data_IF_041760598531
#
_entry.id   IF_041760598531
#
_cell.length_a   1.000
_cell.length_b   1.000
_cell.length_c   1.000
_cell.angle_alpha   90.00
_cell.angle_beta   90.00
_cell.angle_gamma   90.00
#
_symmetry.space_group_name_H-M   'P 1'
#
loop_
_entity.id
_entity.type
_entity.pdbx_description
1 polymer ?
#
# COMPACT_ATOMS: atom_id res chain seq x y z
N UNK A 1 81.09 45.93 -17.83
CA UNK A 1 81.10 45.13 -18.55
C UNK A 1 79.96 43.75 -17.65
N UNK A 2 78.38 43.91 -18.18
CA UNK A 2 77.12 43.89 -17.70
C UNK A 2 76.58 42.36 -17.22
N UNK A 3 76.66 41.89 -16.36
CA UNK A 3 75.82 40.99 -15.83
C UNK A 3 74.44 40.40 -15.70
N UNK A 4 73.80 41.23 -16.35
CA UNK A 4 72.48 41.75 -16.02
C UNK A 4 71.84 40.68 -17.48
N UNK A 5 72.44 40.07 -18.76
CA UNK A 5 71.82 39.47 -19.59
C UNK A 5 71.44 37.82 -19.89
N UNK A 6 72.18 37.39 -18.42
CA UNK A 6 71.89 35.37 -18.13
C UNK A 6 70.82 35.32 -17.49
N UNK A 7 71.00 36.20 -17.28
CA UNK A 7 69.12 35.64 -16.03
C UNK A 7 67.94 35.81 -17.01
N UNK A 8 67.67 36.60 -17.93
CA UNK A 8 66.65 36.69 -18.77
C UNK A 8 66.17 35.26 -19.67
N UNK A 9 67.63 34.92 -20.03
CA UNK A 9 67.68 33.30 -21.16
C UNK A 9 67.33 32.09 -20.18
N UNK A 10 67.85 31.86 -18.84
CA UNK A 10 67.45 31.47 -18.19
C UNK A 10 65.59 31.23 -17.72
N UNK A 11 65.42 32.63 -17.41
CA UNK A 11 63.87 32.62 -16.92
C UNK A 11 62.82 32.25 -17.94
N UNK A 12 63.50 32.41 -19.81
CA UNK A 12 62.92 32.30 -20.97
C UNK A 12 62.48 30.48 -20.93
N UNK A 13 63.57 29.92 -20.61
CA UNK A 13 63.87 28.50 -20.78
C UNK A 13 62.89 27.54 -19.93
N UNK A 14 62.80 28.23 -18.56
CA UNK A 14 61.86 27.98 -17.72
C UNK A 14 60.41 27.69 -17.65
N UNK A 15 59.83 28.79 -18.30
CA UNK A 15 58.87 29.97 -18.85
C UNK A 15 57.95 28.39 -20.06
N UNK A 16 59.12 27.89 -20.81
CA UNK A 16 58.74 27.65 -21.79
C UNK A 16 58.26 26.02 -21.62
N UNK A 17 59.26 25.09 -21.01
CA UNK A 17 59.37 23.70 -20.51
C UNK A 17 57.91 23.59 -19.27
N UNK A 18 57.49 24.50 -18.12
CA UNK A 18 56.60 24.86 -17.75
C UNK A 18 55.10 24.62 -18.42
N UNK A 19 55.02 25.32 -19.46
CA UNK A 19 54.21 25.32 -20.12
C UNK A 19 53.78 24.66 -20.96
N UNK A 20 54.71 23.41 -21.43
CA UNK A 20 54.89 21.78 -22.40
C UNK A 20 54.20 20.90 -20.53
N UNK A 21 54.71 21.06 -19.52
CA UNK A 21 54.39 20.16 -18.89
C UNK A 21 52.69 20.76 -18.54
N UNK A 22 52.08 21.61 -18.82
CA UNK A 22 50.81 21.91 -17.90
C UNK A 22 49.61 21.39 -19.55
N UNK A 23 50.44 21.26 -20.28
CA UNK A 23 50.04 20.85 -21.76
C UNK A 23 49.34 19.34 -21.65
N UNK A 24 50.65 18.88 -21.21
CA UNK A 24 50.44 17.71 -21.26
C UNK A 24 49.59 17.25 -20.19
N UNK A 25 49.77 17.59 -19.15
CA UNK A 25 48.70 17.15 -17.88
C UNK A 25 47.34 17.59 -18.32
N UNK A 26 47.20 18.79 -18.59
CA UNK A 26 45.37 19.20 -19.06
C UNK A 26 45.04 17.57 -20.30
N UNK A 27 45.98 17.36 -21.68
CA UNK A 27 45.39 16.78 -22.35
C UNK A 27 45.79 14.97 -21.53
N UNK A 28 46.20 14.59 -20.30
CA UNK A 28 46.45 13.31 -19.70
C UNK A 28 44.92 13.24 -18.89
N UNK A 29 44.97 14.62 -18.30
CA UNK A 29 43.12 15.01 -17.70
C UNK A 29 41.72 14.64 -18.15
N UNK A 30 41.96 15.44 -19.78
CA UNK A 30 41.28 15.36 -20.92
C UNK A 30 41.10 14.10 -21.28
N UNK A 31 41.71 13.11 -21.61
CA UNK A 31 41.40 11.68 -21.74
C UNK A 31 40.89 10.84 -20.69
N UNK A 32 41.18 11.24 -19.33
CA UNK A 32 40.42 10.32 -18.22
C UNK A 32 39.40 10.73 -18.15
N UNK A 33 38.71 11.58 -19.04
CA UNK A 33 37.12 11.95 -18.91
C UNK A 33 35.94 11.11 -19.83
N UNK A 34 37.11 10.71 -20.67
CA UNK A 34 35.81 10.53 -22.02
C UNK A 34 36.36 8.73 -21.84
N UNK A 35 37.03 8.50 -20.96
CA UNK A 35 36.84 6.37 -20.40
C UNK A 35 35.93 6.18 -19.46
N UNK A 36 34.82 6.83 -18.60
CA UNK A 36 33.83 6.63 -18.67
C UNK A 36 32.88 6.80 -18.95
N UNK A 37 32.30 6.19 -19.95
CA UNK A 37 31.11 5.58 -20.73
C UNK A 37 30.32 4.30 -19.21
N UNK A 38 29.78 5.18 -19.20
CA UNK A 38 29.27 4.48 -17.66
C UNK A 38 28.07 4.03 -18.71
N UNK A 39 27.90 2.51 -18.62
CA UNK A 39 26.93 1.56 -19.01
C UNK A 39 25.88 1.91 -18.32
N UNK A 40 24.77 2.51 -18.61
CA UNK A 40 23.15 2.65 -17.92
C UNK A 40 23.19 1.12 -17.54
N UNK A 41 22.91 1.27 -15.99
CA UNK A 41 22.98 -0.24 -15.19
C UNK A 41 21.13 -0.49 -16.36
N UNK A 42 21.85 -1.69 -16.61
CA UNK A 42 20.61 -2.52 -17.38
C UNK A 42 20.09 -2.51 -16.69
N UNK A 43 18.82 -2.08 -16.91
CA UNK A 43 17.94 -2.18 -15.63
C UNK A 43 17.01 -3.55 -16.45
N UNK A 44 17.16 -4.50 -15.69
CA UNK A 44 16.02 -5.91 -15.88
C UNK A 44 14.99 -5.54 -16.20
N UNK A 45 13.99 -5.56 -17.12
CA UNK A 45 12.86 -5.14 -17.92
C UNK A 45 11.93 -6.18 -16.36
N UNK A 46 10.78 -5.43 -16.11
CA UNK A 46 10.20 -6.12 -14.98
C UNK A 46 9.13 -7.11 -15.54
N UNK A 47 9.39 -8.16 -15.15
CA UNK A 47 8.47 -9.67 -15.69
C UNK A 47 7.02 -9.35 -15.14
N UNK A 48 5.99 -9.60 -16.17
CA UNK A 48 4.18 -9.74 -15.88
C UNK A 48 4.27 -10.74 -16.18
N UNK A 49 3.50 -11.27 -15.14
CA UNK A 49 2.32 -12.59 -14.72
C UNK A 49 0.97 -12.21 -14.93
N UNK A 50 0.60 -13.00 -15.69
CA UNK A 50 -1.06 -13.11 -15.85
C UNK A 50 -1.82 -14.46 -15.36
N UNK A 51 -2.60 -13.92 -14.08
CA UNK A 51 -3.55 -14.99 -13.16
C UNK A 51 -5.01 -15.03 -13.67
N UNK A 52 -5.16 -14.48 -14.80
CA UNK A 52 -6.85 -13.68 -15.05
C UNK A 52 -7.66 -15.16 -15.71
N UNK A 53 -6.93 -15.80 -16.51
CA UNK A 53 -6.99 -17.14 -16.99
C UNK A 53 -7.36 -18.47 -16.01
N UNK A 54 -6.38 -18.44 -14.90
CA UNK A 54 -6.30 -19.30 -14.04
C UNK A 54 -7.96 -19.16 -12.93
N UNK A 55 -8.70 -19.78 -13.96
CA UNK A 55 -10.37 -19.96 -12.73
C UNK A 55 -10.18 -20.95 -11.78
N UNK A 56 -8.90 -21.90 -11.82
CA UNK A 56 -9.12 -22.69 -10.58
C UNK A 56 -8.42 -22.33 -9.38
N UNK A 57 -7.82 -21.02 -9.62
CA UNK A 57 -7.37 -20.23 -8.20
C UNK A 57 -8.69 -19.28 -7.45
N UNK A 58 -9.34 -19.02 -8.49
CA UNK A 58 -10.61 -17.76 -8.00
C UNK A 58 -11.83 -18.57 -7.12
N UNK A 59 -12.42 -18.13 -5.90
CA UNK A 59 -13.48 -18.20 -5.75
C UNK A 59 -14.31 -17.02 -5.08
N UNK A 60 -15.79 -17.09 -5.84
CA UNK A 60 -16.98 -16.39 -5.77
C UNK A 60 -16.83 -16.16 -3.96
N UNK A 61 -16.54 -15.05 -3.13
CA UNK A 61 -16.63 -14.41 -1.66
C UNK A 61 -18.38 -14.89 -2.01
N UNK A 62 -18.56 -13.67 -2.75
CA UNK A 62 -20.41 -12.95 -2.50
C UNK A 62 -20.56 -12.75 -4.27
N UNK A 63 -21.62 -12.81 -4.39
CA UNK A 63 -22.40 -12.31 -5.25
C UNK A 63 -24.18 -12.23 -5.59
N UNK A 64 -24.60 -11.11 -5.83
CA UNK A 64 -26.17 -10.82 -5.57
C UNK A 64 -26.34 -10.58 -7.14
N UNK A 65 -27.12 -11.21 -7.70
CA UNK A 65 -28.02 -10.62 -8.93
C UNK A 65 -28.68 -9.17 -8.97
N UNK A 66 -27.64 -8.20 -9.61
CA UNK A 66 -28.28 -6.62 -10.05
C UNK A 66 -27.67 -6.09 -8.56
N UNK A 67 -26.92 -6.49 -7.74
CA UNK A 67 -26.37 -5.81 -6.61
C UNK A 67 -24.95 -5.47 -6.49
N UNK A 68 -24.66 -4.05 -6.96
CA UNK A 68 -23.22 -4.42 -6.45
C UNK A 68 -22.55 -4.24 -4.88
N UNK A 69 -21.74 -4.81 -4.56
CA UNK A 69 -20.74 -5.13 -3.97
C UNK A 69 -19.33 -5.22 -4.02
N UNK A 70 -19.16 -4.10 -3.45
CA UNK A 70 -17.89 -3.50 -3.09
C UNK A 70 -16.74 -3.43 -1.84
N UNK A 71 -15.52 -3.15 -2.23
CA UNK A 71 -14.91 -2.47 -1.21
C UNK A 71 -14.75 -3.67 0.44
N UNK A 72 -14.10 -4.36 -0.04
CA UNK A 72 -14.13 -5.71 1.23
C UNK A 72 -12.79 -5.59 1.85
N UNK A 73 -12.75 -6.11 2.98
CA UNK A 73 -12.00 -5.63 3.99
C UNK A 73 -11.64 -7.30 4.79
N UNK A 74 -10.42 -8.10 5.37
CA UNK A 74 -9.88 -9.37 5.23
C UNK A 74 -9.61 -9.22 6.72
N UNK A 75 -9.75 -10.39 7.63
CA UNK A 75 -8.51 -10.41 8.92
C UNK A 75 -8.36 -11.83 9.00
N UNK A 76 -7.47 -12.61 8.96
CA UNK A 76 -6.62 -14.11 9.40
C UNK A 76 -7.24 -13.99 10.85
N UNK A 77 -8.23 -14.61 11.42
CA UNK A 77 -8.30 -15.54 12.54
C UNK A 77 -6.54 -15.88 13.35
N UNK A 78 -5.85 -16.02 14.54
CA UNK A 78 -5.10 -16.82 15.04
C UNK A 78 -4.79 -17.91 14.71
N UNK A 79 -5.90 -18.99 14.81
CA UNK A 79 -5.81 -20.61 13.95
C UNK A 79 -5.29 -20.77 12.94
N UNK A 80 -4.88 -19.51 12.15
CA UNK A 80 -4.24 -19.96 10.91
C UNK A 80 -5.23 -20.01 9.40
N UNK A 81 -6.34 -19.88 9.59
CA UNK A 81 -7.11 -20.80 8.77
C UNK A 81 -8.56 -20.12 8.72
N UNK A 82 -9.04 -19.78 9.66
CA UNK A 82 -10.38 -18.87 9.59
C UNK A 82 -10.12 -16.93 9.15
N UNK A 83 -11.18 -16.89 7.94
CA UNK A 83 -10.60 -15.34 7.38
C UNK A 83 -11.85 -15.12 7.53
N UNK A 84 -12.33 -14.00 8.00
CA UNK A 84 -13.61 -12.91 7.90
C UNK A 84 -13.22 -11.50 7.15
N UNK A 85 -14.39 -11.61 6.10
CA UNK A 85 -14.63 -10.62 5.51
C UNK A 85 -15.81 -9.70 5.34
N UNK A 86 -15.46 -8.06 5.55
CA UNK A 86 -16.35 -7.52 5.59
C UNK A 86 -16.57 -6.46 4.05
N UNK A 87 -17.67 -5.90 3.85
CA UNK A 87 -18.02 -5.67 2.69
C UNK A 87 -19.39 -4.23 2.95
N UNK A 88 -19.20 -3.41 1.96
CA UNK A 88 -20.52 -2.53 1.91
C UNK A 88 -21.83 -3.22 0.84
N UNK A 89 -22.76 -3.17 0.69
CA UNK A 89 -23.84 -3.45 0.22
C UNK A 89 -24.09 -2.21 -0.72
N UNK A 90 -23.08 -1.86 -1.87
CA UNK A 90 -22.96 -0.74 -2.28
C UNK A 90 -21.35 -0.22 -2.65
N UNK A 91 -21.27 1.08 -3.52
CA UNK A 91 -19.89 1.36 -3.47
C UNK A 91 -19.50 2.03 -2.60
N UNK A 92 -18.59 1.61 -1.50
CA UNK A 92 -18.45 2.31 -0.35
C UNK A 92 -19.80 2.05 0.54
N UNK A 93 -20.19 2.67 0.56
CA UNK A 93 -21.53 3.01 1.18
C UNK A 93 -22.63 1.72 1.25
N UNK A 94 -23.74 1.84 2.71
CA UNK A 94 -24.71 1.19 2.82
C UNK A 94 -24.54 -0.16 3.60
N UNK A 95 -25.17 -0.96 3.90
CA UNK A 95 -25.10 -1.86 5.09
C UNK A 95 -23.95 -2.45 4.94
N UNK A 96 -23.08 -3.19 6.11
CA UNK A 96 -22.21 -3.92 6.01
C UNK A 96 -22.11 -5.89 6.18
N UNK A 97 -21.99 -5.63 4.74
CA UNK A 97 -22.38 -7.76 5.06
C UNK A 97 -20.71 -8.16 5.44
N UNK A 98 -21.27 -9.57 5.94
CA UNK A 98 -20.06 -10.43 6.95
C UNK A 98 -20.08 -11.34 6.50
N UNK A 99 -19.10 -12.44 5.67
CA UNK A 99 -18.93 -13.75 5.97
C UNK A 99 -17.24 -14.05 6.64
N UNK A 100 -17.47 -15.85 6.45
CA UNK A 100 -16.74 -15.82 7.47
C UNK A 100 -15.66 -17.70 6.39
N UNK A 101 -15.12 -17.63 6.27
CA UNK A 101 -14.27 -18.77 5.38
C UNK A 101 -13.73 -19.64 6.93
N UNK A 102 -13.67 -20.91 7.36
CA UNK A 102 -12.89 -22.06 7.95
C UNK A 102 -11.72 -22.73 7.24
N UNK A 103 -11.47 -22.69 6.33
CA UNK A 103 -10.74 -23.34 5.74
C UNK A 103 -9.84 -22.61 4.67
N UNK A 104 -9.43 -21.45 4.72
CA UNK A 104 -8.35 -20.41 4.73
C UNK A 104 -8.67 -20.25 3.20
N UNK A 105 -9.99 -19.89 3.15
CA UNK A 105 -10.51 -18.82 1.99
C UNK A 105 -10.87 -19.98 0.41
N UNK A 106 -11.01 -21.10 1.00
CA UNK A 106 -11.46 -22.41 -0.08
C UNK A 106 -13.01 -22.12 -0.53
N UNK A 107 -13.87 -21.96 0.75
CA UNK A 107 -15.17 -22.08 0.61
C UNK A 107 -15.35 -20.93 1.67
N UNK A 108 -16.68 -20.24 1.52
CA UNK A 108 -17.15 -19.34 2.31
C UNK A 108 -18.54 -19.08 2.74
N UNK A 109 -18.80 -18.79 4.10
CA UNK A 109 -20.37 -19.13 4.50
C UNK A 109 -21.61 -18.33 3.60
N UNK A 110 -22.75 -18.20 4.24
CA UNK A 110 -23.76 -18.07 3.77
C UNK A 110 -23.26 -16.53 4.96
N UNK A 111 -24.42 -15.35 4.07
CA UNK A 111 -24.19 -13.70 5.00
C UNK A 111 -24.38 -14.20 6.46
N UNK A 112 -23.68 -14.00 7.40
CA UNK A 112 -23.86 -13.84 8.77
C UNK A 112 -24.45 -12.82 9.30
N UNK A 113 -25.45 -12.87 10.64
CA UNK A 113 -26.05 -12.05 10.93
C UNK A 113 -25.04 -10.65 11.36
N UNK A 114 -26.12 -9.80 10.95
CA UNK A 114 -24.81 -8.39 11.77
C UNK A 114 -25.71 -7.59 12.78
N UNK A 115 -25.04 -6.42 13.55
CA UNK A 115 -25.76 -5.94 14.31
C UNK A 115 -26.78 -4.26 13.52
N UNK A 116 -27.74 -3.80 13.90
CA UNK A 116 -28.65 -3.31 13.27
C UNK A 116 -27.88 -2.06 12.98
N UNK A 117 -26.91 -1.27 13.93
CA UNK A 117 -26.40 -0.11 13.23
C UNK A 117 -25.54 -0.39 12.07
N UNK A 118 -25.28 -1.81 11.88
CA UNK A 118 -24.23 -1.81 10.39
C UNK A 118 -25.10 -1.40 9.15
N UNK A 119 -26.32 -1.59 8.90
CA UNK A 119 -27.43 -1.11 7.81
C UNK A 119 -27.19 0.72 7.63
N UNK A 120 -26.70 1.19 8.55
CA UNK A 120 -25.98 2.88 8.71
C UNK A 120 -25.16 3.12 8.14
N UNK A 121 -24.26 2.19 7.68
CA UNK A 121 -22.80 2.71 7.48
C UNK A 121 -22.88 3.45 6.43
N UNK A 122 -21.32 4.49 6.24
CA UNK A 122 -21.87 5.67 5.14
C UNK A 122 -20.44 5.34 4.24
N UNK A 123 -19.43 4.41 4.51
CA UNK A 123 -18.22 4.61 4.43
C UNK A 123 -17.70 3.11 4.12
N UNK A 124 -16.49 2.74 3.27
CA UNK A 124 -16.49 1.05 3.67
C UNK A 124 -15.53 0.90 4.89
N UNK A 125 -16.25 -0.49 5.23
CA UNK A 125 -15.67 -1.23 6.64
C UNK A 125 -14.63 -1.22 6.39
N UNK A 126 -13.63 -1.10 7.74
CA UNK A 126 -12.57 -1.63 7.42
C UNK A 126 -12.48 -3.06 8.73
N UNK A 127 -11.84 -4.10 9.01
CA UNK A 127 -11.69 -4.64 10.17
C UNK A 127 -10.37 -5.08 10.67
N UNK A 128 -9.73 -5.33 11.77
CA UNK A 128 -8.52 -5.41 11.94
C UNK A 128 -8.29 -6.28 13.53
N UNK A 129 -7.46 -7.28 13.54
CA UNK A 129 -7.33 -8.03 14.76
C UNK A 129 -6.10 -7.01 15.77
N UNK A 130 -6.80 -6.77 17.28
CA UNK A 130 -5.95 -6.14 17.77
C UNK A 130 -6.08 -6.70 19.31
N UNK A 131 -5.31 -6.18 20.51
CA UNK A 131 -4.59 -7.35 21.60
C UNK A 131 -4.78 -5.87 22.55
N UNK A 132 -5.57 -6.21 23.78
CA UNK A 132 -5.54 -5.12 24.79
C UNK A 132 -4.19 -5.24 25.95
N UNK A 133 -3.79 -4.25 26.80
CA UNK A 133 -2.37 -4.27 27.65
C UNK A 133 -2.73 -5.99 28.04
N UNK A 134 -4.00 -6.53 28.71
CA UNK A 134 -4.26 -7.40 29.26
C UNK A 134 -4.05 -8.43 28.73
N UNK A 135 -4.05 -8.49 27.42
CA UNK A 135 -3.77 -9.75 26.41
C UNK A 135 -5.29 -10.05 26.04
N UNK A 136 -6.40 -9.98 26.09
CA UNK A 136 -7.56 -9.61 25.48
C UNK A 136 -7.53 -9.64 24.29
N UNK A 137 -8.16 -10.51 23.41
CA UNK A 137 -8.21 -10.11 22.35
C UNK A 137 -9.33 -9.64 21.43
N UNK A 138 -9.48 -8.85 20.49
CA UNK A 138 -10.40 -8.56 19.87
C UNK A 138 -10.74 -8.00 18.60
N UNK A 139 -11.51 -8.28 17.85
CA UNK A 139 -11.42 -7.75 16.53
C UNK A 139 -12.02 -6.23 16.31
N UNK A 140 -11.71 -5.08 15.80
CA UNK A 140 -12.33 -3.97 15.31
C UNK A 140 -12.93 -4.04 14.12
N UNK A 141 -13.72 -3.28 13.68
CA UNK A 141 -14.30 -2.53 12.53
C UNK A 141 -14.61 -1.36 12.70
N UNK A 142 -13.94 -0.36 11.27
CA UNK A 142 -14.49 0.69 11.48
C UNK A 142 -15.46 1.26 10.06
N UNK A 143 -16.43 2.22 10.31
CA UNK A 143 -17.09 3.10 9.70
C UNK A 143 -16.86 4.36 9.32
N UNK A 144 -16.57 4.91 8.35
CA UNK A 144 -15.96 6.34 7.96
C UNK A 144 -17.15 7.21 7.94
N UNK A 145 -16.71 8.29 7.05
CA UNK A 145 -16.92 9.75 7.33
C UNK A 145 -17.49 10.44 8.50
N UNK A 146 -18.73 10.81 8.70
CA UNK A 146 -18.61 11.74 10.09
C UNK A 146 -20.19 11.28 10.74
N UNK A 147 -19.59 11.33 11.91
CA UNK A 147 -18.32 10.53 12.72
C UNK A 147 -17.92 8.74 12.04
N UNK A 148 -16.68 8.76 12.03
CA UNK A 148 -16.08 7.78 12.07
C UNK A 148 -16.53 6.82 13.54
N UNK A 149 -17.17 5.83 13.02
CA UNK A 149 -17.93 4.80 13.96
C UNK A 149 -16.98 3.66 14.06
N UNK A 150 -17.28 2.89 15.33
CA UNK A 150 -16.70 1.29 15.57
C UNK A 150 -17.12 0.62 15.95
N UNK A 151 -17.19 -0.71 15.50
CA UNK A 151 -18.00 -2.14 16.13
C UNK A 151 -16.82 -2.92 16.54
N UNK A 152 -17.06 -3.60 18.04
CA UNK A 152 -15.86 -4.73 18.48
C UNK A 152 -16.44 -6.45 18.88
N UNK A 153 -15.28 -6.73 18.71
CA UNK A 153 -16.41 -8.84 18.47
C UNK A 153 -14.76 -9.13 19.43
N UNK A 154 -15.26 -9.64 20.77
CA UNK A 154 -14.31 -10.38 21.37
C UNK A 154 -14.53 -12.02 21.55
N UNK A 155 -15.12 -12.41 20.44
CA UNK A 155 -15.40 -13.80 20.89
C UNK A 155 -15.11 -14.53 18.69
N UNK A 156 -14.13 -14.03 18.20
CA UNK A 156 -13.28 -14.13 16.93
C UNK A 156 -14.85 -13.88 15.92
N UNK A 157 -15.24 -12.83 15.95
CA UNK A 157 -16.60 -11.91 14.97
C UNK A 157 -17.78 -12.98 15.15
N UNK A 158 -18.17 -14.07 16.47
CA UNK A 158 -19.39 -14.44 16.43
C UNK A 158 -20.30 -13.33 17.10
N UNK A 159 -20.09 -12.31 17.92
CA UNK A 159 -21.15 -11.32 17.99
C UNK A 159 -20.31 -10.15 17.68
N UNK A 160 -20.87 -9.20 17.80
CA UNK A 160 -20.32 -7.82 17.69
C UNK A 160 -21.65 -6.76 18.47
N UNK A 161 -20.85 -5.94 18.51
CA UNK A 161 -21.26 -4.71 19.33
C UNK A 161 -22.01 -3.42 18.27
N UNK A 162 -23.05 -2.79 18.29
CA UNK A 162 -23.19 -1.67 17.13
C UNK A 162 -22.01 -0.83 17.07
N UNK A 163 -22.08 0.06 15.82
CA UNK A 163 -21.59 0.94 15.75
C UNK A 163 -21.77 2.04 16.17
N UNK A 164 -20.55 2.36 17.45
CA UNK A 164 -21.09 3.51 18.10
C UNK A 164 -19.62 4.98 17.73
N UNK A 165 -19.70 5.79 17.41
CA UNK A 165 -18.83 6.67 17.46
C UNK A 165 -17.56 6.99 18.06
N UNK A 166 -16.12 6.71 17.43
CA UNK A 166 -15.19 6.98 18.59
C UNK A 166 -14.70 8.46 18.86
N UNK A 167 -14.99 9.20 18.40
CA UNK A 167 -14.82 10.81 18.89
C UNK A 167 -15.77 11.67 18.07
N UNK A 168 -15.12 12.75 18.29
CA UNK A 168 -16.09 13.82 17.38
C UNK A 168 -15.40 14.63 15.82
N UNK A 169 -14.91 13.66 15.41
CA UNK A 169 -14.04 13.83 13.98
C UNK A 169 -14.74 12.89 12.75
N UNK A 170 -14.46 13.28 11.54
CA UNK A 170 -14.87 12.12 10.59
C UNK A 170 -13.71 12.05 9.57
N UNK A 171 -13.78 11.08 8.69
CA UNK A 171 -12.44 10.14 7.79
C UNK A 171 -12.69 9.97 6.50
N UNK A 172 -12.33 9.71 5.15
CA UNK A 172 -12.67 8.48 4.49
C UNK A 172 -11.64 7.61 4.01
N UNK A 173 -12.17 6.39 4.19
CA UNK A 173 -11.84 5.02 4.14
C UNK A 173 -10.93 4.91 5.50
N UNK A 174 -12.05 5.48 6.20
CA UNK A 174 -11.79 5.06 7.96
C UNK A 174 -11.34 3.35 8.13
N UNK A 175 -10.44 2.89 8.65
CA UNK A 175 -9.47 3.08 9.05
C UNK A 175 -8.46 2.87 7.62
N UNK A 176 -7.75 3.62 6.85
CA UNK A 176 -7.00 2.41 5.68
C UNK A 176 -5.94 1.17 6.29
N UNK A 177 -5.53 1.99 7.28
CA UNK A 177 -4.73 0.98 8.07
C UNK A 177 -4.35 0.98 9.36
N UNK A 178 -4.11 -0.11 10.49
CA UNK A 178 -3.82 0.00 11.58
C UNK A 178 -2.19 -0.98 11.76
N UNK A 179 -1.63 -0.16 13.06
CA UNK A 179 0.14 -0.55 13.26
C UNK A 179 0.14 -0.55 14.40
N UNK A 180 0.38 -2.15 15.03
CA UNK A 180 0.62 -2.39 16.42
C UNK A 180 2.43 -1.46 16.74
N UNK A 181 2.31 -0.96 17.47
CA UNK A 181 3.60 0.07 18.33
C UNK A 181 4.13 -0.64 19.16
N UNK A 182 5.80 -0.54 19.25
CA UNK A 182 6.47 -1.29 19.82
C UNK A 182 6.02 -1.02 21.41
N UNK A 183 5.37 0.02 21.77
CA UNK A 183 5.27 0.02 23.31
C UNK A 183 3.52 -0.29 23.44
N UNK A 184 2.87 -1.13 22.81
CA UNK A 184 1.60 -1.71 22.66
C UNK A 184 0.55 -1.17 22.37
N UNK A 185 1.10 0.49 21.81
CA UNK A 185 -0.21 1.11 21.28
C UNK A 185 -0.70 0.60 20.09
N UNK A 186 -1.62 1.14 19.52
CA UNK A 186 -2.24 0.71 18.10
C UNK A 186 -2.37 2.33 17.32
N UNK A 187 -1.46 2.59 15.88
CA UNK A 187 -1.96 4.21 15.40
C UNK A 187 -2.90 3.54 14.03
N UNK A 188 -3.83 4.17 13.99
CA UNK A 188 -4.95 3.86 12.84
C UNK A 188 -4.70 5.00 12.10
N UNK A 189 -4.28 4.64 10.34
CA UNK A 189 -4.10 5.43 9.62
C UNK A 189 -5.38 5.90 8.81
N UNK A 190 -5.99 7.07 8.70
CA UNK A 190 -6.84 7.29 7.09
C UNK A 190 -6.43 8.86 7.06
N UNK A 191 -7.43 9.33 5.78
CA UNK A 191 -7.83 10.57 5.34
C UNK A 191 -8.92 11.33 5.54
N UNK A 192 -8.53 12.64 5.02
CA UNK A 192 -9.56 13.41 4.90
C UNK A 192 -9.44 14.73 3.98
N UNK A 193 -10.14 15.32 2.82
CA UNK A 193 -9.80 16.24 1.82
C UNK A 193 -10.01 17.59 2.48
N UNK A 194 -10.61 17.61 3.65
CA UNK A 194 -10.84 18.95 4.30
C UNK A 194 -12.52 18.75 5.13
N UNK A 195 -13.17 18.10 4.47
CA UNK A 195 -14.53 17.78 4.43
C UNK A 195 -15.15 17.93 6.04
N UNK A 196 -14.87 16.51 6.67
CA UNK A 196 -14.87 15.81 7.86
C UNK A 196 -14.16 15.63 9.09
N UNK A 197 -12.61 16.43 9.22
CA UNK A 197 -12.24 16.91 10.26
C UNK A 197 -11.97 18.65 9.94
N UNK A 198 -11.45 19.31 8.72
CA UNK A 198 -11.53 20.96 8.75
C UNK A 198 -12.86 21.63 8.94
N UNK A 199 -14.35 20.64 8.83
CA UNK A 199 -15.53 21.61 8.31
C UNK A 199 -15.29 22.24 7.51
N UNK A 200 -14.36 22.01 5.97
CA UNK A 200 -14.43 22.68 4.79
C UNK A 200 -15.95 22.72 4.01
N UNK A 201 -16.82 23.00 3.32
CA UNK A 201 -17.84 22.92 2.58
C UNK A 201 -17.73 22.22 1.29
N UNK A 202 -16.42 21.85 0.98
CA UNK A 202 -16.16 21.27 -0.15
C UNK A 202 -14.72 20.32 0.16
N UNK A 203 -14.26 19.76 -0.56
CA UNK A 203 -13.39 19.06 -0.99
C UNK A 203 -12.04 20.05 -1.57
N UNK A 204 -10.95 20.06 -0.48
CA UNK A 204 -9.86 21.12 -0.78
C UNK A 204 -8.46 20.22 -0.60
N UNK A 205 -7.55 20.75 0.10
CA UNK A 205 -6.69 20.14 0.51
C UNK A 205 -6.68 18.41 1.14
N UNK A 206 -5.71 17.46 0.31
CA UNK A 206 -5.56 16.32 1.29
C UNK A 206 -4.63 15.99 2.45
N UNK A 207 -5.21 15.66 3.78
CA UNK A 207 -4.39 15.29 4.52
C UNK A 207 -4.56 13.77 5.26
N UNK A 208 -3.47 13.14 5.27
CA UNK A 208 -3.20 11.38 6.31
C UNK A 208 -3.39 12.10 7.80
N UNK A 209 -4.25 11.65 8.56
CA UNK A 209 -3.92 11.35 9.89
C UNK A 209 -3.96 10.10 10.54
N UNK A 210 -3.37 10.05 11.82
CA UNK A 210 -3.07 9.30 12.51
C UNK A 210 -4.12 9.71 14.19
N UNK A 211 -5.09 8.39 14.06
CA UNK A 211 -5.16 8.69 16.14
C UNK A 211 -4.65 7.22 16.69
N UNK A 212 -4.52 7.71 17.47
CA UNK A 212 -4.05 6.48 18.84
C UNK A 212 -4.97 5.62 19.64
N UNK A 213 -4.52 4.30 20.62
CA UNK A 213 -4.72 3.64 20.99
C UNK A 213 -4.14 3.09 21.97
N UNK A 214 -4.58 3.12 23.27
CA UNK A 214 -3.59 2.75 24.21
C UNK A 214 -4.91 1.89 24.92
N UNK A 215 -5.58 1.21 24.57
CA UNK A 215 -6.30 0.22 25.02
C UNK A 215 -6.72 -0.99 24.42
N UNK A 216 -6.05 -1.22 23.18
CA UNK A 216 -6.37 -2.33 21.88
C UNK A 216 -6.94 -1.93 20.79
N UNK A 217 -7.08 -0.70 20.99
CA UNK A 217 -8.30 0.21 19.45
C UNK A 217 -9.58 0.12 20.05
N UNK A 218 -9.60 -0.01 21.13
CA UNK A 218 -11.48 0.47 22.05
C UNK A 218 -11.66 1.83 22.13
N UNK A 219 -10.54 2.82 22.24
CA UNK A 219 -11.04 4.01 22.37
C UNK A 219 -9.28 4.76 21.65
N UNK A 220 -9.80 6.19 21.05
CA UNK A 220 -9.00 6.31 20.01
C UNK A 220 -8.55 8.19 20.28
N UNK A 221 -7.60 8.71 20.23
CA UNK A 221 -7.18 9.94 20.64
C UNK A 221 -7.69 10.52 18.84
N UNK A 222 -7.69 12.07 19.60
CA UNK A 222 -8.04 13.29 18.48
C UNK A 222 -6.99 13.04 17.44
N UNK A 223 -7.17 13.28 15.87
CA UNK A 223 -6.50 12.76 14.67
C UNK A 223 -5.20 14.19 14.86
N UNK A 224 -4.45 13.49 14.73
CA UNK A 224 -2.92 14.42 14.14
C UNK A 224 -2.50 14.24 12.80
N UNK A 225 -2.10 15.24 12.17
CA UNK A 225 -1.46 15.04 10.47
C UNK A 225 -0.50 14.28 10.63
N UNK A 226 -0.03 13.47 9.91
CA UNK A 226 0.81 12.43 9.35
C UNK A 226 1.45 12.96 8.16
N UNK A 227 0.73 13.59 7.01
CA UNK A 227 1.23 14.02 5.80
C UNK A 227 0.18 14.67 4.73
N UNK A 228 0.96 16.02 3.95
CA UNK A 228 0.04 16.65 3.01
C UNK A 228 1.09 16.56 2.48
N UNK A 229 0.84 17.06 1.38
CA UNK A 229 1.19 17.74 -0.09
C UNK A 229 0.71 18.45 -0.67
N UNK A 230 1.53 20.07 -1.43
CA UNK A 230 1.04 20.98 -1.90
C UNK A 230 1.00 20.84 -3.53
N UNK A 231 1.26 19.69 -4.22
CA UNK A 231 0.09 19.75 -5.48
C UNK A 231 0.16 18.23 -5.94
N UNK A 232 0.17 17.05 -4.73
CA UNK A 232 -0.35 15.73 -4.71
C UNK A 232 -1.25 15.68 -3.61
N UNK A 233 -2.66 14.75 -3.87
CA UNK A 233 -3.85 14.22 -3.23
C UNK A 233 -3.25 13.23 -2.82
N UNK A 234 -2.63 13.00 -1.71
CA UNK A 234 -2.21 11.65 -0.65
C UNK A 234 -3.31 11.28 -0.21
N UNK A 235 -3.51 10.16 -0.22
CA UNK A 235 -4.69 8.83 0.16
C UNK A 235 -4.55 7.74 0.39
N UNK A 236 -5.40 7.11 1.04
CA UNK A 236 -5.42 5.67 1.49
C UNK A 236 -4.43 5.06 1.52
N UNK A 237 -3.76 5.51 2.90
CA UNK A 237 -1.92 5.23 2.53
C UNK A 237 -2.58 3.41 3.66
N UNK A 238 -1.73 2.23 2.97
CA UNK A 238 -1.32 1.43 3.55
C UNK A 238 0.27 1.06 4.05
N UNK A 239 0.26 0.34 5.14
CA UNK A 239 0.97 0.58 6.23
C UNK A 239 1.70 -0.51 6.41
N UNK A 240 3.13 -0.88 6.26
CA UNK A 240 4.04 -2.05 6.31
C UNK A 240 5.34 -1.86 6.98
N UNK A 241 5.73 -2.14 8.07
CA UNK A 241 6.64 -2.44 9.04
C UNK A 241 8.04 -3.26 8.59
N UNK A 242 9.37 -2.71 8.65
CA UNK A 242 10.14 -3.37 7.75
C UNK A 242 10.51 -4.72 8.62
N UNK A 243 11.41 -5.59 8.28
CA UNK A 243 11.54 -6.97 8.55
C UNK A 243 11.67 -6.64 9.83
N UNK A 244 13.12 -5.37 10.08
CA UNK A 244 13.90 -5.60 11.50
C UNK A 244 12.91 -4.70 12.46
N UNK A 245 11.77 -4.35 12.33
CA UNK A 245 10.85 -3.67 13.08
C UNK A 245 10.96 -2.19 13.38
N UNK A 246 12.14 -1.78 13.04
CA UNK A 246 12.39 -0.85 13.18
C UNK A 246 11.85 0.29 12.10
N UNK A 247 11.58 0.36 11.36
CA UNK A 247 10.54 1.24 9.82
C UNK A 247 9.36 0.72 9.93
N UNK A 248 8.69 2.45 10.07
CA UNK A 248 7.04 1.91 9.09
C UNK A 248 6.84 2.57 8.15
N UNK A 249 6.40 2.46 6.99
CA UNK A 249 6.20 2.74 5.65
C UNK A 249 4.83 2.91 5.40
N UNK A 250 4.24 4.43 4.70
CA UNK A 250 3.21 4.44 4.37
C UNK A 250 3.07 4.48 2.65
N UNK A 251 2.28 3.73 2.05
CA UNK A 251 2.34 3.77 0.80
C UNK A 251 0.97 4.13 0.25
N UNK A 252 0.92 4.74 -0.17
CA UNK A 252 -0.02 6.25 -0.53
C UNK A 252 -0.80 6.37 -1.90
N UNK A 253 -1.90 6.06 -2.37
CA UNK A 253 -2.55 6.69 -3.53
C UNK A 253 -2.83 8.31 -4.11
N UNK A 254 -2.58 8.46 -4.96
CA UNK A 254 -2.12 9.80 -5.46
C UNK A 254 -3.89 10.37 -6.41
N UNK A 255 -4.59 10.74 -5.85
CA UNK A 255 -6.03 10.96 -6.23
C UNK A 255 -6.13 11.39 -7.55
N UNK A 256 -5.03 12.82 -7.41
CA UNK A 256 -5.42 13.69 -8.46
C UNK A 256 -4.62 12.97 -9.78
N UNK A 257 -4.12 12.02 -10.02
CA UNK A 257 -3.27 11.40 -10.85
C UNK A 257 -2.20 12.33 -12.09
N UNK A 258 -1.80 12.82 -11.11
CA UNK A 258 -0.95 13.56 -11.69
C UNK A 258 0.65 13.45 -11.46
N UNK A 259 0.63 12.12 -10.91
CA UNK A 259 2.27 12.11 -10.40
C UNK A 259 1.65 9.80 -10.29
N UNK A 260 2.82 9.31 -9.39
CA UNK A 260 2.49 8.19 -9.76
C UNK A 260 2.63 8.11 -7.77
N UNK A 261 1.83 6.80 -7.18
CA UNK A 261 1.77 6.47 -5.87
C UNK A 261 2.52 7.08 -4.98
N UNK A 262 2.84 7.37 -3.76
CA UNK A 262 3.67 8.21 -2.97
C UNK A 262 3.75 7.39 -1.66
N UNK A 263 5.16 7.29 -1.00
CA UNK A 263 5.82 6.76 -0.05
C UNK A 263 6.49 7.77 0.88
N UNK A 264 6.06 7.54 2.61
CA UNK A 264 7.08 8.14 3.18
C UNK A 264 7.37 7.23 4.66
N UNK A 265 8.22 7.52 5.26
CA UNK A 265 8.96 6.48 6.51
C UNK A 265 8.87 7.06 7.93
N UNK A 266 9.14 6.62 8.47
CA UNK A 266 9.03 6.87 10.25
C UNK A 266 10.18 5.90 11.05
N UNK A 267 11.18 5.95 11.66
CA UNK A 267 11.56 5.08 12.37
C UNK A 267 11.78 5.75 13.52
N UNK A 268 10.72 6.34 14.59
CA UNK A 268 10.45 6.72 15.56
C UNK A 268 9.12 6.49 16.09
N UNK A 269 7.92 4.99 15.45
CA UNK A 269 7.17 4.52 15.41
C UNK A 269 5.74 5.79 15.34
N UNK A 270 5.85 6.31 14.45
CA UNK A 270 4.74 7.15 13.70
C UNK A 270 4.79 8.68 14.58
N UNK A 271 5.70 9.07 14.93
CA UNK A 271 6.49 10.32 15.83
C UNK A 271 6.82 11.26 14.49
N UNK A 272 7.79 11.50 13.60
CA UNK A 272 8.08 12.10 12.96
C UNK A 272 7.66 10.90 11.53
N UNK A 273 7.67 12.07 10.30
CA UNK A 273 7.77 11.05 8.67
C UNK A 273 8.88 11.93 7.87
N UNK A 274 9.01 11.06 6.85
CA UNK A 274 10.14 11.63 5.71
C UNK A 274 9.25 12.10 4.77
N UNK A 275 9.93 13.29 4.46
CA UNK A 275 9.71 13.88 2.98
C UNK A 275 8.92 12.88 2.30
N UNK A 276 7.50 12.65 2.11
CA UNK A 276 6.56 11.86 0.78
C UNK A 276 7.51 11.82 -0.75
N UNK A 277 8.02 10.64 -1.27
CA UNK A 277 8.68 10.49 -2.43
C UNK A 277 7.70 9.87 -3.40
N UNK A 278 7.58 9.99 -4.59
CA UNK A 278 6.96 8.90 -6.18
C UNK A 278 7.11 7.79 -5.52
N UNK A 279 6.77 6.74 -5.45
CA UNK A 279 6.70 5.16 -6.14
C UNK A 279 7.14 4.84 -7.76
N UNK A 280 8.13 3.75 -7.98
CA UNK A 280 8.15 3.29 -9.29
C UNK A 280 6.20 2.80 -9.79
N UNK A 281 7.02 2.73 -11.18
CA UNK A 281 5.58 2.79 -12.28
C UNK A 281 4.45 1.62 -11.68
N UNK A 282 5.52 0.26 -11.38
CA UNK A 282 5.05 -1.26 -10.70
C UNK A 282 4.20 -1.11 -9.88
N UNK A 283 4.12 0.13 -9.30
CA UNK A 283 3.60 0.02 -7.62
C UNK A 283 2.49 1.19 -7.72
N UNK A 284 2.74 2.29 -8.90
CA UNK A 284 1.68 2.95 -8.62
C UNK A 284 0.05 2.46 -8.70
N UNK A 285 -0.86 3.11 -7.96
CA UNK A 285 -2.36 2.41 -8.44
C UNK A 285 -3.17 2.67 -6.77
N UNK A 286 -3.96 2.25 -6.32
CA UNK A 286 -4.95 2.51 -5.14
C UNK A 286 -4.74 1.39 -4.16
N UNK A 287 -5.21 2.41 -2.98
CA UNK A 287 -5.19 1.18 -2.00
C UNK A 287 -4.20 0.08 -1.79
N UNK A 288 -3.35 0.35 -1.89
CA UNK A 288 -2.27 -0.77 -1.36
C UNK A 288 -2.24 -1.77 -0.50
N UNK A 289 -2.31 -2.63 -0.31
CA UNK A 289 -2.38 -3.77 1.20
C UNK A 289 -1.10 -4.60 0.92
N UNK A 290 -0.09 -4.64 1.38
CA UNK A 290 1.34 -4.87 1.94
C UNK A 290 1.18 -6.32 2.88
N UNK A 291 1.71 -7.62 2.46
CA UNK A 291 2.02 -8.51 3.42
C UNK A 291 3.38 -9.17 3.62
N UNK A 292 3.86 -9.37 4.21
CA UNK A 292 5.08 -10.12 4.41
C UNK A 292 4.75 -11.85 3.47
N UNK A 293 5.52 -12.95 2.65
CA UNK A 293 5.38 -13.79 2.39
C UNK A 293 6.22 -14.79 3.23
N UNK A 294 6.14 -15.90 3.39
CA UNK A 294 7.01 -16.78 4.28
C UNK A 294 8.35 -16.44 3.99
N UNK A 295 8.98 -16.56 2.94
CA UNK A 295 10.50 -16.33 2.24
C UNK A 295 10.63 -14.56 2.56
N UNK A 296 10.03 -13.93 3.08
CA UNK A 296 10.69 -12.55 3.81
C UNK A 296 10.30 -11.47 2.06
N UNK A 297 10.18 -11.86 1.28
CA UNK A 297 9.50 -11.21 0.19
C UNK A 297 7.96 -10.13 0.87
N UNK A 298 7.73 -9.17 0.06
CA UNK A 298 6.84 -8.50 -0.04
C UNK A 298 5.75 -8.63 -0.79
N UNK A 299 4.63 -9.16 -1.02
CA UNK A 299 3.20 -9.44 -1.84
C UNK A 299 2.45 -7.88 -1.12
N UNK A 300 2.49 -6.74 -2.33
CA UNK A 300 1.40 -5.57 -2.50
C UNK A 300 0.45 -5.65 -3.31
N UNK A 301 -0.64 -5.82 -2.61
CA UNK A 301 -1.88 -5.91 -3.76
C UNK A 301 -2.71 -4.70 -3.81
N UNK A 302 -3.26 -4.10 -4.81
CA UNK A 302 -4.14 -3.01 -5.56
C UNK A 302 -4.15 -3.31 -6.80
N UNK A 303 -4.93 -1.40 -7.01
CA UNK A 303 -5.74 -1.57 -8.15
C UNK A 303 -4.55 -0.46 -8.96
N UNK A 304 -4.06 -1.20 -10.10
CA UNK A 304 -3.38 -0.60 -10.78
C UNK A 304 -3.52 0.95 -11.35
N UNK A 305 -3.04 1.87 -11.54
CA UNK A 305 -3.56 2.97 -11.67
C UNK A 305 -2.01 3.38 -12.45
N UNK A 306 -1.09 2.88 -12.79
CA UNK A 306 -0.08 3.89 -14.16
C UNK A 306 -0.50 4.01 -15.19
N UNK A 307 0.01 5.63 -15.62
CA UNK A 307 -0.30 5.64 -16.32
C UNK A 307 -0.69 5.18 -18.04
N UNK A 308 0.36 4.66 -18.25
CA UNK A 308 0.86 3.92 -19.29
C UNK A 308 0.93 2.27 -19.06
N UNK A 309 0.27 1.86 -18.11
CA UNK A 309 0.16 0.43 -17.65
C UNK A 309 -1.00 -0.63 -18.72
N UNK A 310 -0.77 -1.60 -19.08
CA UNK A 310 -1.60 -2.25 -20.10
C UNK A 310 -2.50 -2.70 -19.00
N UNK A 311 -2.27 -3.10 -17.75
CA UNK A 311 -3.41 -3.34 -16.87
C UNK A 311 -4.20 -2.80 -16.05
N UNK A 312 -4.14 -1.44 -16.74
CA UNK A 312 -4.91 0.03 -16.30
C UNK A 312 -6.20 -0.35 -15.26
N UNK A 313 -6.41 -0.61 -14.44
CA UNK A 313 -7.83 -0.31 -14.22
C UNK A 313 -7.74 -1.58 -13.28
N UNK A 314 -7.31 -2.76 -13.32
CA UNK A 314 -7.26 -4.46 -13.18
C UNK A 314 -6.60 -4.36 -11.39
N UNK A 315 -6.72 -5.59 -11.05
CA UNK A 315 -6.33 -6.30 -9.99
C UNK A 315 -5.26 -6.69 -9.99
N UNK A 316 -4.10 -6.60 -9.15
CA UNK A 316 -2.55 -6.98 -9.60
C UNK A 316 -2.24 -6.65 -7.98
N UNK A 317 -0.81 -7.47 -8.38
CA UNK A 317 -0.02 -7.48 -7.03
C UNK A 317 1.35 -7.20 -7.38
N UNK A 318 2.41 -6.61 -7.07
CA UNK A 318 3.67 -6.40 -6.62
C UNK A 318 4.43 -7.69 -6.30
N UNK A 319 5.46 -8.09 -6.22
CA UNK A 319 6.38 -8.82 -5.63
C UNK A 319 7.69 -7.97 -5.69
N UNK A 320 8.15 -7.94 -4.33
CA UNK A 320 9.73 -7.64 -4.49
C UNK A 320 10.06 -7.61 -2.88
N UNK A 321 11.47 -7.13 -2.50
CA UNK A 321 11.74 -6.78 -0.86
C UNK A 321 11.24 -6.12 -0.53
N UNK A 322 11.29 -5.57 0.80
CA UNK A 322 11.76 -4.45 1.88
C UNK A 322 12.47 -3.34 1.34
N UNK A 323 13.99 -3.74 0.78
CA UNK A 323 14.73 -3.22 0.28
C UNK A 323 14.55 -2.33 -1.44
N UNK A 324 13.80 -3.24 -2.34
CA UNK A 324 13.27 -2.63 -3.10
C UNK A 324 12.03 -1.72 -3.02
N UNK A 325 11.58 -1.54 -2.00
CA UNK A 325 10.87 -0.57 -1.62
C UNK A 325 11.56 0.59 -0.88
N UNK A 326 12.35 0.44 -0.46
CA UNK A 326 12.80 1.50 0.37
C UNK A 326 14.04 2.34 -1.14
N UNK A 327 14.49 1.80 -1.81
CA UNK A 327 15.39 1.89 -3.23
C UNK A 327 14.38 2.56 -3.78
N UNK A 328 13.31 2.54 -4.14
CA UNK A 328 12.25 2.65 -5.26
C UNK A 328 11.90 1.83 -6.34
N UNK A 329 12.61 0.69 -6.11
CA UNK A 329 12.68 -0.37 -7.32
C UNK A 329 11.53 -1.14 -8.10
N UNK A 330 11.32 -1.32 -9.36
CA UNK A 330 10.42 -1.88 -9.84
C UNK A 330 9.89 -3.22 -9.20
N UNK A 331 11.03 -4.16 -8.46
CA UNK A 331 10.61 -5.07 -7.80
C UNK A 331 10.90 -6.53 -8.35
N UNK A 332 10.50 -7.84 -8.41
CA UNK A 332 10.65 -8.72 -8.92
C UNK A 332 9.96 -8.95 -9.90
N UNK A 333 8.62 -9.10 -9.81
CA UNK A 333 7.78 -9.12 -11.01
C UNK A 333 6.23 -8.82 -10.59
N UNK A 334 5.75 -8.52 -11.46
CA UNK A 334 3.98 -7.88 -11.36
C UNK A 334 3.50 -9.43 -11.66
N UNK A 335 1.93 -9.10 -11.42
CA UNK A 335 0.99 -10.55 -11.35
C UNK A 335 -0.78 -9.42 -11.78
N UNK A 336 -0.84 -9.45 -12.86
CA UNK A 336 -2.20 -9.59 -12.92
C UNK A 336 -3.45 -10.32 -12.09
N UNK A 337 -3.63 -10.23 -11.20
CA UNK A 337 -4.49 -11.04 -10.90
C UNK A 337 -5.90 -11.57 -11.24
N UNK A 338 -6.67 -10.57 -11.78
CA UNK A 338 -7.95 -10.48 -12.29
C UNK A 338 -7.98 -9.21 -12.98
N UNK A 339 -8.22 -8.86 -14.10
CA UNK A 339 -8.64 -8.38 -15.29
C UNK A 339 -10.29 -7.87 -15.03
N UNK A 340 -10.21 -6.40 -15.09
CA UNK A 340 -11.48 -5.64 -14.89
C UNK A 340 -11.82 -4.98 -16.13
N UNK A 341 -13.45 -5.48 -16.21
CA UNK A 341 -13.97 -5.32 -17.09
C UNK A 341 -14.51 -3.53 -17.03
N UNK A 342 -14.87 -3.05 -16.03
CA UNK A 342 -15.12 -1.29 -15.74
C UNK A 342 -13.54 -0.53 -15.66
N UNK A 343 -13.07 -0.05 -16.25
CA UNK A 343 -12.16 0.97 -16.46
C UNK A 343 -11.17 1.37 -15.08
N UNK A 344 -11.56 1.50 -13.78
CA UNK A 344 -11.28 1.90 -12.65
C UNK A 344 -11.94 1.82 -11.33
N UNK A 345 -13.13 0.93 -11.50
CA UNK A 345 -13.84 0.63 -10.27
C UNK A 345 -13.72 -1.02 -9.95
N UNK A 346 -12.77 -0.70 -9.20
CA UNK A 346 -12.16 -2.48 -9.02
C UNK A 346 -11.31 -2.36 -7.64
N UNK A 347 -11.53 -3.00 -6.79
CA UNK A 347 -10.09 -3.23 -5.96
C UNK A 347 -9.76 -2.61 -4.70
N UNK A 348 -10.40 -2.83 -3.50
CA UNK A 348 -10.15 -2.60 -2.14
C UNK A 348 -9.74 -4.15 -1.54
N UNK A 349 -8.34 -4.81 -1.65
CA UNK A 349 -7.71 -5.82 -1.31
C UNK A 349 -7.22 -6.33 0.17
N UNK A 350 -7.96 -6.99 0.32
CA UNK A 350 -7.89 -8.08 1.79
C UNK A 350 -6.48 -8.64 1.74
N UNK A 351 -5.33 -9.38 2.28
CA UNK A 351 -4.26 -9.93 1.70
C UNK A 351 -3.72 -10.90 3.11
N UNK A 352 -4.04 -12.17 3.07
CA UNK A 352 -4.08 -13.14 4.97
C UNK A 352 -2.43 -13.90 4.10
N UNK A 353 -1.57 -14.22 4.51
CA UNK A 353 -0.96 -15.00 4.49
C UNK A 353 -0.71 -16.49 5.76
N UNK A 354 -1.47 -17.59 4.97
CA UNK A 354 -1.41 -18.86 5.81
C UNK A 354 -0.48 -18.94 6.22
N UNK A 355 -0.68 -19.92 6.95
CA UNK A 355 0.79 -21.22 7.96
C UNK A 355 1.32 -21.86 6.74
N UNK A 356 0.67 -22.33 5.96
CA UNK A 356 1.18 -23.12 4.74
C UNK A 356 1.84 -22.06 3.73
N UNK A 357 2.38 -20.68 3.64
CA UNK A 357 2.51 -19.65 2.84
C UNK A 357 1.65 -19.62 1.77
N UNK A 358 0.25 -20.04 2.08
CA UNK A 358 -0.80 -19.79 0.68
C UNK A 358 -1.15 -17.91 0.95
N UNK A 359 -0.61 -17.30 -0.42
CA UNK A 359 -1.89 -15.97 0.21
C UNK A 359 -3.23 -16.44 -0.73
N UNK A 360 -3.72 -15.46 0.30
CA UNK A 360 -5.33 -15.58 0.31
C UNK A 360 -5.76 -14.23 -0.30
N UNK A 361 -5.67 -13.54 -1.27
CA UNK A 361 -6.49 -11.95 -1.24
C UNK A 361 -7.52 -11.83 -2.17
N UNK A 362 -8.63 -11.23 -1.75
CA UNK A 362 -9.77 -11.28 -1.65
C UNK A 362 -10.23 -9.31 -2.35
N UNK A 363 -11.30 -9.49 -3.11
CA UNK A 363 -11.65 -7.90 -3.62
C UNK A 363 -12.47 -8.34 -4.56
N UNK A 364 -13.03 -6.88 -4.65
CA UNK A 364 -14.42 -6.57 -5.73
C UNK A 364 -13.88 -6.19 -7.01
N UNK A 365 -14.30 -6.13 -7.94
CA UNK A 365 -14.67 -5.70 -9.62
C UNK A 365 -15.76 -6.19 -10.12
N UNK A 366 -15.81 -6.09 -11.23
CA UNK A 366 -16.51 -6.15 -12.82
C UNK A 366 -15.56 -6.82 -13.41
N UNK A 367 -15.94 -8.75 -12.88
CA UNK A 367 -15.28 -9.37 -13.51
C UNK A 367 -15.58 -10.06 -14.77
N UNK A 368 -17.14 -10.13 -15.00
CA UNK A 368 -17.87 -10.02 -16.03
C UNK A 368 -18.87 -8.71 -16.78
N UNK A 369 -18.81 -8.48 -18.29
CA UNK A 369 -19.24 -7.90 -19.14
C UNK A 369 -20.78 -7.86 -18.33
N UNK A 370 -21.45 -6.53 -18.61
CA UNK A 370 -22.73 -6.41 -18.03
C UNK A 370 -23.14 -6.55 -16.46
N UNK A 371 -22.50 -7.08 -15.78
CA UNK A 371 -22.81 -7.29 -14.24
C UNK A 371 -22.12 -6.25 -13.17
N UNK A 372 -22.53 -6.10 -12.45
CA UNK A 372 -22.43 -5.51 -11.27
C UNK A 372 -21.12 -6.27 -10.94
N UNK A 373 -20.66 -5.25 -9.66
CA UNK A 373 -19.12 -5.78 -9.52
C UNK A 373 -19.63 -6.89 -7.90
N UNK A 374 -18.77 -7.35 -8.29
CA UNK A 374 -18.76 -8.89 -6.70
C UNK A 374 -17.55 -9.21 -6.33
N UNK A 375 -17.41 -10.13 -5.06
CA UNK A 375 -16.10 -10.38 -4.42
C UNK A 375 -15.84 -11.31 -4.80
N UNK A 376 -14.19 -11.65 -5.11
CA UNK A 376 -13.80 -12.69 -5.46
C UNK A 376 -12.33 -12.81 -5.10
N UNK A 377 -12.23 -14.36 -4.22
CA UNK A 377 -11.00 -14.23 -3.32
C UNK A 377 -10.00 -14.95 -4.83
N UNK A 378 -8.40 -14.81 -4.53
CA UNK A 378 -7.52 -15.08 -5.17
C UNK A 378 -6.68 -16.11 -4.40
N UNK A 379 -6.50 -17.86 -4.48
CA UNK A 379 -5.31 -18.27 -3.69
C UNK A 379 -4.05 -18.80 -4.55
N UNK A 380 -2.81 -18.24 -3.98
CA UNK A 380 -1.61 -18.58 -4.47
C UNK A 380 -0.22 -18.70 -4.06
N UNK A 381 0.60 -19.47 -4.30
CA UNK A 381 2.09 -19.52 -3.45
C UNK A 381 3.42 -18.51 -4.40
N UNK A 382 4.07 -17.97 -3.83
CA UNK A 382 5.03 -17.13 -3.80
C UNK A 382 5.89 -18.13 -4.84
N UNK A 383 5.93 -19.83 -4.60
CA UNK A 383 7.09 -20.73 -5.07
C UNK A 383 6.41 -20.94 -6.78
N UNK A 384 4.62 -20.74 -6.75
CA UNK A 384 4.60 -21.02 -8.18
C UNK A 384 4.09 -19.54 -9.10
N UNK A 385 4.57 -18.73 -8.57
CA UNK A 385 4.79 -17.36 -9.49
C UNK A 385 6.00 -17.43 -9.91
N UNK A 386 7.07 -17.52 -8.82
CA UNK A 386 8.52 -18.24 -9.26
C UNK A 386 8.99 -19.18 -10.08
N UNK A 387 7.70 -20.18 -10.40
CA UNK A 387 7.83 -21.30 -11.79
C UNK A 387 7.39 -20.40 -12.50
N UNK A 388 6.15 -19.84 -13.03
CA UNK A 388 5.93 -18.85 -13.62
C UNK A 388 6.63 -17.81 -14.41
N UNK A 389 7.40 -17.23 -13.25
CA UNK A 389 8.32 -15.69 -14.28
C UNK A 389 10.06 -16.80 -14.85
N UNK A 390 9.98 -17.93 -13.95
CA UNK A 390 10.90 -18.79 -15.08
C UNK A 390 11.03 -18.78 -15.94
N UNK A 391 9.93 -19.05 -16.71
CA UNK A 391 9.17 -19.90 -17.87
C UNK A 391 8.81 -18.28 -18.86
N UNK A 392 9.26 -17.01 -18.50
CA UNK A 392 9.45 -15.76 -19.82
C UNK A 392 10.85 -15.46 -19.77
#
# INVERSE_FOLDING_TARGET
VDKSDSNVFTQFLRIIDMRKICYSLLILLLMAIVGCSGSKPHVKPLINLDLDQDVARQVVVDKEQGQYLGHPTTVLLEDGKTILVVYPKGHGRGAILYKRSTDGGRTWSQRLPTPKSWETSLETPTIFRTQDPSGKKHLVLFSGLYPIRMAHSEDDGQTWTELEKIGDFGGIVAMSSLVHLKNGDYMAIFHDDGRFIRNENKASKFYVYKALSHDGGLTWTAPEVVVTHDSAQLCEAGAVRSPDGRTIALLMRENSRKFNSFITFSTDEGQTWSTPREMPTSLTGDRHTAQYTRDGRLFVSFRDMAKDSPTKGDWVAWVGTWRDLVEGKEGQYRVRLKDNKNQWDSTYPGVEVLPDGTIVTTTYGHWAENEPPYIVSIRLKPTELDALARRR
#
